data_IF_121711205860
#
_entry.id   IF_121711205860
#
_cell.length_a   1.000
_cell.length_b   1.000
_cell.length_c   1.000
_cell.angle_alpha   90.00
_cell.angle_beta   90.00
_cell.angle_gamma   90.00
#
_symmetry.space_group_name_H-M   'P 1'
#
loop_
_entity.id
_entity.type
_entity.pdbx_description
1 polymer ?
#
# COMPACT_ATOMS: atom_id res chain seq x y z
N UNK A 1 1.59 -2.78 -25.13
CA UNK A 1 2.17 -4.06 -23.48
C UNK A 1 2.92 -4.54 -23.26
N UNK A 2 3.47 -4.64 -21.86
CA UNK A 2 4.57 -4.93 -21.77
C UNK A 2 4.68 -6.65 -21.83
N UNK A 3 3.54 -7.17 -21.75
CA UNK A 3 2.97 -8.47 -22.24
C UNK A 3 3.33 -8.76 -23.70
N UNK A 4 3.21 -8.09 -24.42
CA UNK A 4 2.89 -8.32 -25.95
C UNK A 4 5.03 -7.80 -26.50
N UNK A 5 5.91 -7.01 -25.95
CA UNK A 5 6.68 -6.14 -26.36
C UNK A 5 7.96 -6.21 -25.69
N UNK A 6 7.58 -6.37 -24.08
CA UNK A 6 8.61 -6.68 -23.35
C UNK A 6 9.73 -8.31 -23.49
N UNK A 7 10.44 -8.27 -21.98
CA UNK A 7 11.17 -9.40 -21.83
C UNK A 7 10.45 -10.24 -21.45
N UNK A 8 9.10 -10.77 -21.97
CA UNK A 8 8.17 -12.01 -21.68
C UNK A 8 8.53 -13.14 -22.02
N UNK A 9 8.35 -14.49 -21.78
CA UNK A 9 8.82 -15.43 -22.94
C UNK A 9 7.21 -15.46 -23.85
N UNK A 10 7.39 -15.88 -24.95
CA UNK A 10 6.41 -15.26 -26.21
C UNK A 10 5.84 -13.99 -26.75
N UNK A 11 6.95 -13.35 -26.01
CA UNK A 11 6.77 -11.83 -26.36
C UNK A 11 7.31 -11.89 -27.76
N UNK A 12 6.98 -10.73 -28.83
CA UNK A 12 7.30 -9.92 -30.07
C UNK A 12 9.10 -10.13 -30.30
N UNK A 13 10.01 -9.36 -29.13
CA UNK A 13 11.04 -9.36 -29.49
C UNK A 13 11.61 -10.49 -29.28
N UNK A 14 11.38 -11.31 -28.39
CA UNK A 14 12.48 -12.82 -27.57
C UNK A 14 12.16 -13.87 -29.29
N UNK A 15 10.77 -13.67 -29.55
CA UNK A 15 10.44 -14.78 -30.89
C UNK A 15 10.91 -14.09 -32.18
N UNK A 16 10.86 -12.47 -31.74
CA UNK A 16 12.10 -12.31 -33.50
C UNK A 16 13.38 -12.44 -33.14
N UNK A 17 13.67 -12.75 -32.11
CA UNK A 17 15.32 -13.18 -31.67
C UNK A 17 15.80 -14.12 -32.33
N UNK A 18 14.72 -15.46 -31.79
CA UNK A 18 14.72 -16.95 -32.06
C UNK A 18 14.77 -17.22 -33.20
N UNK A 19 13.76 -16.38 -34.21
CA UNK A 19 13.48 -16.67 -36.00
C UNK A 19 14.89 -16.08 -36.71
N UNK A 20 14.75 -14.50 -35.81
CA UNK A 20 15.97 -14.17 -37.36
C UNK A 20 17.35 -13.65 -36.81
N UNK A 21 17.63 -14.39 -35.46
CA UNK A 21 18.65 -13.72 -34.66
C UNK A 21 18.85 -12.40 -34.26
N UNK A 22 20.35 -11.91 -33.57
CA UNK A 22 20.35 -11.29 -32.67
C UNK A 22 20.62 -9.80 -33.54
N UNK A 23 21.55 -9.79 -34.45
CA UNK A 23 21.64 -8.76 -35.40
C UNK A 23 20.63 -8.15 -35.74
N UNK A 24 19.98 -8.98 -36.21
CA UNK A 24 18.54 -7.89 -36.62
C UNK A 24 17.69 -7.84 -36.02
N UNK A 25 17.88 -8.60 -34.33
CA UNK A 25 16.66 -8.08 -33.02
C UNK A 25 17.64 -6.53 -33.03
N UNK A 26 18.80 -6.41 -32.66
CA UNK A 26 19.54 -5.44 -32.44
C UNK A 26 18.89 -3.92 -33.51
N UNK A 27 18.74 -4.33 -34.64
CA UNK A 27 18.33 -3.39 -35.70
C UNK A 27 16.85 -2.84 -35.48
N UNK A 28 15.68 -4.23 -34.94
CA UNK A 28 14.44 -3.71 -34.63
C UNK A 28 14.24 -3.24 -33.34
N UNK A 29 14.96 -3.10 -32.19
CA UNK A 29 15.01 -2.62 -30.88
C UNK A 29 15.55 -1.48 -31.10
N UNK A 30 16.40 -0.82 -32.27
CA UNK A 30 16.87 0.17 -32.75
C UNK A 30 15.61 1.33 -33.33
N UNK A 31 14.93 0.43 -34.00
CA UNK A 31 14.16 1.37 -35.05
C UNK A 31 13.19 1.29 -33.69
N UNK A 32 12.52 1.02 -32.80
CA UNK A 32 11.73 1.33 -31.81
C UNK A 32 12.13 2.04 -31.16
N UNK A 33 13.07 2.68 -30.38
CA UNK A 33 13.67 3.57 -29.87
C UNK A 33 13.28 4.21 -30.37
N UNK A 34 13.94 4.45 -31.92
CA UNK A 34 13.54 5.74 -32.87
C UNK A 34 12.49 5.85 -33.09
N UNK A 35 11.43 5.15 -33.47
CA UNK A 35 9.73 5.67 -33.58
C UNK A 35 9.70 5.92 -32.17
N UNK A 36 9.83 5.02 -30.96
CA UNK A 36 9.05 6.19 -29.92
C UNK A 36 9.55 7.43 -29.18
N UNK A 37 10.84 7.37 -29.59
CA UNK A 37 11.39 8.75 -29.29
C UNK A 37 10.56 9.65 -30.24
N UNK A 38 10.53 9.56 -31.40
CA UNK A 38 9.79 10.58 -32.25
C UNK A 38 8.38 10.88 -31.71
N UNK A 39 7.88 9.62 -31.68
CA UNK A 39 6.52 9.72 -31.13
C UNK A 39 6.35 10.70 -29.66
N UNK A 40 6.88 10.42 -28.60
CA UNK A 40 6.89 10.57 -27.24
C UNK A 40 7.48 12.38 -27.51
N UNK A 41 8.10 12.81 -28.58
CA UNK A 41 8.53 14.32 -28.83
C UNK A 41 7.66 14.79 -29.44
N UNK A 42 6.89 14.33 -30.48
CA UNK A 42 5.59 15.29 -31.08
C UNK A 42 4.42 14.80 -29.97
N UNK A 43 4.06 14.36 -29.64
CA UNK A 43 2.28 13.90 -28.63
C UNK A 43 3.42 14.32 -27.45
N UNK A 44 3.63 14.04 -26.70
CA UNK A 44 4.31 14.65 -25.65
C UNK A 44 3.76 13.50 -24.61
N UNK A 45 4.68 13.78 -22.84
CA UNK A 45 4.16 12.88 -21.95
C UNK A 45 4.21 13.82 -20.58
N UNK A 46 3.01 13.89 -19.57
CA UNK A 46 2.89 14.49 -18.74
C UNK A 46 2.12 13.57 -17.26
N UNK A 47 2.66 13.50 -16.40
CA UNK A 47 1.80 13.11 -15.09
C UNK A 47 1.39 14.42 -14.36
N UNK A 48 0.16 14.92 -14.75
CA UNK A 48 -0.42 16.02 -14.03
C UNK A 48 -1.25 15.41 -12.21
N UNK A 49 -1.44 16.50 -11.90
CA UNK A 49 -2.12 16.41 -10.67
C UNK A 49 -3.61 15.84 -11.18
N UNK A 50 -4.23 16.06 -11.84
CA UNK A 50 -5.64 15.52 -12.46
C UNK A 50 -5.72 14.04 -12.59
N UNK A 51 -4.19 13.20 -12.55
CA UNK A 51 -4.14 11.97 -13.13
C UNK A 51 -4.58 11.38 -11.38
N UNK A 52 -3.98 12.09 -10.45
CA UNK A 52 -4.73 11.72 -9.29
C UNK A 52 -5.90 11.95 -8.35
N UNK A 53 -6.43 12.62 -8.83
CA UNK A 53 -7.16 13.49 -7.99
C UNK A 53 -8.42 11.81 -8.39
N UNK A 54 -9.70 12.19 -7.29
CA UNK A 54 -10.81 10.90 -7.02
C UNK A 54 -11.49 11.89 -6.97
N UNK A 55 -12.88 11.70 -7.25
CA UNK A 55 -14.00 12.02 -7.01
C UNK A 55 -14.76 12.38 -5.48
N UNK A 56 -15.22 13.47 -5.21
CA UNK A 56 -16.02 13.90 -4.24
C UNK A 56 -16.80 12.66 -3.60
N UNK A 57 -17.62 11.89 -4.71
CA UNK A 57 -18.52 10.37 -4.12
C UNK A 57 -17.59 9.22 -3.67
N UNK A 58 -16.13 9.63 -4.01
CA UNK A 58 -15.02 8.45 -3.83
C UNK A 58 -14.30 8.88 -2.48
N UNK A 59 -14.44 9.95 -2.14
CA UNK A 59 -13.56 10.46 -0.94
C UNK A 59 -14.46 10.48 0.08
N UNK A 60 -15.94 10.69 -0.31
CA UNK A 60 -17.12 10.57 1.32
C UNK A 60 -16.92 9.16 1.39
N UNK A 61 -17.14 7.88 0.32
CA UNK A 61 -16.98 6.51 0.76
C UNK A 61 -15.92 6.26 1.50
N UNK A 62 -14.50 6.67 1.01
CA UNK A 62 -12.98 6.63 1.54
C UNK A 62 -13.45 7.32 3.36
N UNK A 63 -13.89 8.14 3.41
CA UNK A 63 -13.86 8.96 4.65
C UNK A 63 -15.18 7.84 5.41
N UNK A 64 -16.06 7.22 5.14
CA UNK A 64 -16.84 6.67 5.69
C UNK A 64 -16.05 5.06 6.36
N UNK A 65 -15.23 4.65 5.42
CA UNK A 65 -14.70 3.20 5.46
C UNK A 65 -13.75 3.84 6.52
N UNK A 66 -13.48 5.02 6.66
CA UNK A 66 -11.87 5.35 7.48
C UNK A 66 -12.77 5.65 9.06
N UNK A 67 -13.91 6.16 9.07
CA UNK A 67 -14.55 6.47 10.07
C UNK A 67 -14.57 4.98 11.49
N UNK A 68 -14.77 3.99 10.07
CA UNK A 68 -15.08 2.37 10.63
C UNK A 68 -14.35 1.58 11.15
N UNK A 69 -12.94 2.00 10.71
CA UNK A 69 -11.61 1.23 10.74
C UNK A 69 -11.33 1.74 12.51
N UNK A 70 -11.56 3.12 12.42
CA UNK A 70 -10.77 3.78 14.32
C UNK A 70 -11.24 2.61 15.15
N UNK A 71 -12.53 2.01 14.96
CA UNK A 71 -13.46 1.30 16.11
C UNK A 71 -13.01 0.06 16.38
N UNK A 72 -12.22 -0.19 15.20
CA UNK A 72 -11.64 -1.93 14.61
C UNK A 72 -10.69 -2.37 15.98
N UNK A 73 -9.90 -1.21 16.53
CA UNK A 73 -8.50 -1.59 17.10
C UNK A 73 -8.72 -2.63 18.33
N UNK A 74 -9.48 -1.42 19.72
CA UNK A 74 -9.98 -2.52 20.20
C UNK A 74 -10.26 -3.77 20.39
N UNK A 75 -11.28 -4.41 19.68
CA UNK A 75 -11.85 -5.16 19.00
C UNK A 75 -10.50 -6.44 19.10
N UNK A 76 -9.95 -6.20 18.08
CA UNK A 76 -8.43 -6.94 17.24
C UNK A 76 -7.86 -7.15 18.43
N UNK A 77 -7.31 -5.73 19.50
CA UNK A 77 -6.60 -5.93 20.71
C UNK A 77 -6.94 -7.45 21.30
N UNK A 78 -8.31 -7.24 21.47
CA UNK A 78 -8.98 -7.65 22.74
C UNK A 78 -9.05 -9.89 22.58
N UNK A 79 -9.37 -10.00 21.13
CA UNK A 79 -9.31 -11.15 20.63
C UNK A 79 -8.16 -12.04 20.02
N UNK A 80 -7.23 -11.22 20.21
CA UNK A 80 -5.65 -11.27 19.63
C UNK A 80 -4.89 -11.64 21.36
N UNK A 81 -5.75 -10.90 22.46
CA UNK A 81 -5.15 -11.82 24.07
C UNK A 81 -6.28 -12.49 24.90
N UNK A 82 -6.83 -13.07 23.95
CA UNK A 82 -8.24 -13.75 24.24
C UNK A 82 -8.93 -13.34 24.99
N UNK A 83 -9.32 -11.99 24.95
CA UNK A 83 -10.75 -11.83 25.81
C UNK A 83 -11.54 -12.04 25.45
N UNK A 84 -12.65 -12.77 26.20
CA UNK A 84 -14.17 -12.65 25.29
C UNK A 84 -15.35 -12.08 26.11
N UNK A 85 -16.17 -11.30 25.70
CA UNK A 85 -16.91 -10.15 26.16
C UNK A 85 -16.86 -8.32 26.52
N UNK A 86 -17.90 -8.16 27.30
CA UNK A 86 -17.10 -6.76 27.60
C UNK A 86 -15.46 -6.91 27.83
N UNK A 87 -15.23 -6.24 27.96
CA UNK A 87 -13.16 -5.64 29.02
C UNK A 87 -13.51 -3.99 29.31
N UNK A 88 -12.61 -3.78 30.00
CA UNK A 88 -12.23 -2.39 30.50
C UNK A 88 -10.86 -2.14 30.04
N UNK A 89 -10.61 -0.87 29.79
CA UNK A 89 -9.40 -0.26 29.31
C UNK A 89 -8.35 -0.76 29.98
N UNK A 90 -8.66 -0.82 30.97
CA UNK A 90 -7.12 -1.09 32.09
C UNK A 90 -6.81 -2.51 31.78
N UNK A 91 -7.98 -3.28 32.08
CA UNK A 91 -7.55 -4.59 31.78
C UNK A 91 -7.17 -5.29 30.49
N UNK A 92 -7.61 -4.85 29.72
CA UNK A 92 -6.82 -4.63 27.76
C UNK A 92 -5.90 -4.27 28.05
N UNK A 93 -5.15 -3.23 28.64
CA UNK A 93 -3.65 -2.77 28.89
C UNK A 93 -3.06 -3.54 29.14
N UNK A 94 -3.19 -4.59 30.70
CA UNK A 94 -2.61 -5.47 31.39
C UNK A 94 -2.24 -6.49 30.51
N UNK A 95 -3.51 -7.42 30.09
CA UNK A 95 -2.80 -8.42 29.15
C UNK A 95 -2.26 -8.35 27.71
N UNK A 96 -2.69 -7.18 26.95
CA UNK A 96 -1.73 -6.45 26.21
C UNK A 96 0.30 -6.30 26.46
N UNK A 97 -0.05 -5.72 27.21
CA UNK A 97 1.44 -5.53 28.19
C UNK A 97 2.31 -6.88 28.68
N UNK A 98 1.26 -7.95 29.49
CA UNK A 98 2.01 -9.43 29.58
C UNK A 98 1.76 -10.28 28.28
N UNK A 99 1.22 -10.30 27.54
CA UNK A 99 1.16 -10.74 25.49
C UNK A 99 2.90 -10.22 25.31
N UNK A 100 3.32 -8.97 25.36
CA UNK A 100 4.67 -8.12 24.58
C UNK A 100 5.53 -8.43 25.55
N UNK A 101 5.35 -8.73 26.96
CA UNK A 101 6.81 -9.42 27.56
C UNK A 101 6.81 -10.62 27.46
N UNK A 102 5.49 -11.10 27.34
CA UNK A 102 5.78 -13.01 26.80
C UNK A 102 6.32 -13.09 25.41
N UNK A 103 5.88 -11.94 24.87
CA UNK A 103 6.43 -12.33 23.36
C UNK A 103 8.07 -12.04 23.03
N UNK A 104 8.63 -11.60 24.25
CA UNK A 104 10.31 -12.07 23.91
C UNK A 104 10.77 -13.49 23.80
N UNK A 105 10.15 -14.23 25.13
CA UNK A 105 10.35 -15.91 24.77
C UNK A 105 9.51 -16.52 23.83
N UNK A 106 8.51 -16.12 23.48
CA UNK A 106 6.88 -16.78 22.90
C UNK A 106 7.13 -15.78 21.44
N UNK A 107 7.81 -15.57 20.68
CA UNK A 107 7.08 -14.61 19.24
C UNK A 107 5.82 -14.77 18.85
N UNK A 108 5.73 -16.34 18.66
CA UNK A 108 3.96 -16.70 18.00
C UNK A 108 3.23 -15.58 18.60
N UNK A 109 3.16 -14.89 19.70
CA UNK A 109 1.93 -14.62 20.88
C UNK A 109 1.75 -13.41 19.84
N UNK A 110 2.92 -12.31 19.71
CA UNK A 110 2.54 -11.48 18.69
C UNK A 110 2.50 -11.57 17.20
N UNK A 111 2.81 -12.60 16.51
CA UNK A 111 2.50 -12.65 15.04
C UNK A 111 1.01 -13.31 14.80
N UNK A 112 0.59 -13.67 16.46
CA UNK A 112 -0.51 -14.26 16.11
C UNK A 112 -1.49 -12.80 16.51
N UNK A 113 -1.56 -11.56 17.10
CA UNK A 113 -1.97 -10.57 17.33
C UNK A 113 -2.02 -9.73 16.24
N UNK A 114 -0.67 -9.36 15.50
CA UNK A 114 -0.25 -8.93 14.16
C UNK A 114 -1.53 -9.35 12.75
N UNK A 115 -1.02 -10.52 12.78
CA UNK A 115 -2.24 -10.86 11.85
C UNK A 115 -3.56 -10.56 12.07
N UNK A 116 -4.77 -10.65 13.68
CA UNK A 116 -5.81 -10.14 13.65
C UNK A 116 -6.09 -9.33 13.14
N UNK A 117 -4.99 -8.49 13.45
CA UNK A 117 -5.33 -6.98 13.18
C UNK A 117 -4.97 -6.75 11.28
N UNK A 118 -4.38 -7.43 10.88
CA UNK A 118 -4.15 -7.23 9.42
C UNK A 118 -5.56 -7.93 8.68
N UNK A 119 -6.10 -9.23 9.35
CA UNK A 119 -6.85 -9.57 9.00
C UNK A 119 -8.57 -9.03 9.16
N UNK A 120 -8.59 -7.99 9.84
CA UNK A 120 -9.67 -6.52 10.05
C UNK A 120 -9.25 -5.35 9.54
N UNK A 121 -8.09 -5.06 9.28
CA UNK A 121 -7.84 -3.92 8.20
C UNK A 121 -7.68 -3.99 6.49
N UNK A 122 -7.57 -5.31 6.00
CA UNK A 122 -7.20 -5.44 4.88
C UNK A 122 -9.06 -5.45 4.47
N UNK A 123 -10.05 -5.81 4.68
CA UNK A 123 -11.51 -5.49 4.22
C UNK A 123 -11.47 -4.25 4.03
N UNK A 124 -11.24 -3.12 4.77
CA UNK A 124 -11.22 -1.75 4.75
C UNK A 124 -10.65 -1.09 3.62
N UNK A 125 -9.26 -1.34 3.99
CA UNK A 125 -8.29 -1.41 2.39
C UNK A 125 -8.67 -1.65 1.50
N UNK A 126 -9.29 -2.84 1.36
CA UNK A 126 -9.72 -3.16 -0.57
C UNK A 126 -10.72 -2.14 -0.63
N UNK A 127 -12.10 -2.02 0.06
CA UNK A 127 -13.23 -1.19 -0.11
C UNK A 127 -12.55 0.41 -0.28
N UNK A 128 -11.49 0.74 0.36
CA UNK A 128 -11.48 2.22 0.20
C UNK A 128 -10.52 2.05 -1.50
N UNK A 129 -10.09 1.15 -1.81
CA UNK A 129 -9.16 0.81 -2.76
C UNK A 129 -10.26 0.55 -3.94
N UNK A 130 -10.93 0.33 -3.72
CA UNK A 130 -12.20 -0.27 -5.09
C UNK A 130 -12.75 1.24 -5.20
N UNK A 131 -13.20 2.04 -4.27
CA UNK A 131 -14.22 3.14 -4.24
C UNK A 131 -13.41 3.91 -4.87
N UNK A 132 -12.17 4.04 -4.85
CA UNK A 132 -10.99 4.83 -5.51
C UNK A 132 -10.57 4.90 -6.96
N UNK A 133 -10.49 3.69 -7.26
CA UNK A 133 -9.75 3.06 -8.28
C UNK A 133 -10.49 1.99 -8.60
N UNK A 134 -10.55 2.04 -10.27
CA UNK A 134 -10.30 2.70 -11.24
C UNK A 134 -11.57 3.52 -11.64
N UNK A 135 -12.45 3.54 -11.33
CA UNK A 135 -13.98 4.12 -11.94
C UNK A 135 -13.57 5.61 -10.71
N UNK A 136 -12.95 5.32 -9.30
CA UNK A 136 -13.15 7.00 -8.71
C UNK A 136 -12.27 8.03 -8.63
N UNK A 137 -11.58 8.17 -9.65
CA UNK A 137 -10.44 8.76 -10.31
C UNK A 137 -11.49 10.00 -11.28
N UNK A 138 -11.00 11.24 -10.82
CA UNK A 138 -11.41 12.11 -12.14
C UNK A 138 -11.31 12.05 -13.82
N UNK A 139 -9.75 11.65 -13.78
CA UNK A 139 -9.29 11.33 -14.89
C UNK A 139 -9.17 9.69 -15.44
N UNK A 140 -9.87 9.64 -16.22
CA UNK A 140 -9.64 7.64 -16.28
C UNK A 140 -8.79 7.36 -17.03
N UNK A 141 -8.57 5.84 -17.55
CA UNK A 141 -7.75 5.63 -18.48
C UNK A 141 -8.60 5.66 -19.90
N UNK A 142 -8.39 5.40 -20.84
CA UNK A 142 -6.39 5.92 -21.33
C UNK A 142 -6.56 7.22 -21.20
N UNK A 143 -6.81 8.07 -20.90
CA UNK A 143 -6.21 9.70 -20.90
C UNK A 143 -5.76 9.71 -19.51
N UNK A 144 -5.62 9.26 -18.49
CA UNK A 144 -4.96 9.55 -17.20
C UNK A 144 -3.54 8.72 -17.00
N UNK A 145 -3.01 9.25 -17.14
CA UNK A 145 -0.93 8.99 -17.52
C UNK A 145 -0.54 8.16 -16.36
N UNK A 146 -0.95 8.29 -14.83
CA UNK A 146 -0.45 7.46 -14.09
C UNK A 146 -1.13 5.61 -14.72
N UNK A 147 -2.62 5.91 -14.52
CA UNK A 147 -3.15 4.06 -15.05
C UNK A 147 -2.37 4.07 -16.38
N UNK A 148 -2.17 4.64 -17.15
CA UNK A 148 -1.47 4.33 -18.57
C UNK A 148 -0.01 3.52 -18.14
N UNK A 149 0.58 4.21 -17.14
CA UNK A 149 1.90 3.72 -17.36
C UNK A 149 1.93 2.34 -16.51
N UNK A 150 1.23 2.34 -16.22
CA UNK A 150 0.33 1.14 -14.74
C UNK A 150 0.08 0.06 -15.45
N UNK A 151 -1.08 0.41 -16.36
CA UNK A 151 -1.57 -0.62 -17.27
C UNK A 151 -0.77 -1.40 -18.27
N UNK A 152 0.00 -0.53 -19.11
CA UNK A 152 0.98 -0.69 -19.90
C UNK A 152 1.78 -1.79 -19.14
N UNK A 153 2.28 -1.33 -17.88
CA UNK A 153 3.47 -1.58 -17.61
C UNK A 153 4.63 -0.85 -17.81
N UNK A 154 4.71 -0.03 -18.42
CA UNK A 154 5.87 0.78 -18.42
C UNK A 154 6.45 1.54 -17.23
N UNK A 155 5.92 1.62 -16.23
CA UNK A 155 6.53 2.30 -14.71
C UNK A 155 5.33 1.93 -13.74
N UNK A 156 5.90 2.15 -12.95
CA UNK A 156 5.02 1.97 -11.48
C UNK A 156 4.24 0.46 -11.23
N UNK A 157 3.43 0.51 -10.36
CA UNK A 157 2.50 -0.52 -9.97
C UNK A 157 1.23 0.08 -9.58
N UNK A 158 0.19 -0.70 -9.29
CA UNK A 158 -1.21 -0.60 -8.73
C UNK A 158 -1.06 -0.16 -7.57
N UNK A 159 0.09 -0.63 -6.91
CA UNK A 159 0.63 -0.03 -5.13
C UNK A 159 0.48 1.63 -5.25
N UNK A 160 1.38 1.67 -6.07
CA UNK A 160 1.64 3.20 -6.08
C UNK A 160 0.78 4.32 -6.37
N UNK A 161 0.01 3.90 -7.41
CA UNK A 161 -1.49 4.75 -7.50
C UNK A 161 -2.41 4.29 -6.10
N UNK A 162 -2.55 3.10 -5.36
CA UNK A 162 -3.56 3.20 -4.50
C UNK A 162 -2.65 4.26 -3.46
N UNK A 163 -1.19 3.75 -3.01
CA UNK A 163 -0.61 4.96 -1.95
C UNK A 163 -0.52 6.83 -2.60
N UNK A 164 -0.88 6.99 -3.58
CA UNK A 164 -1.21 7.97 -4.45
C UNK A 164 -2.18 8.65 -3.68
N UNK A 165 -3.16 7.99 -4.27
CA UNK A 165 -4.80 8.37 -4.22
C UNK A 165 -5.67 7.60 -3.38
N UNK A 166 -5.45 6.81 -2.67
CA UNK A 166 -6.51 6.19 -1.61
C UNK A 166 -5.89 5.95 0.07
N UNK A 167 -5.05 5.44 -0.23
CA UNK A 167 -4.34 5.36 1.14
C UNK A 167 -2.87 4.61 1.11
N UNK A 168 -2.51 4.41 2.15
CA UNK A 168 -0.85 3.97 2.11
C UNK A 168 -1.24 2.24 2.89
N UNK A 169 -1.99 2.66 3.90
CA UNK A 169 -2.59 1.10 4.35
C UNK A 169 -1.35 0.55 5.70
N UNK A 170 -1.47 -0.71 6.18
CA UNK A 170 -0.01 -1.19 7.08
C UNK A 170 1.00 -1.40 6.55
N UNK A 171 1.62 -0.63 7.47
CA UNK A 171 3.15 -0.41 7.13
C UNK A 171 3.56 -2.23 8.06
N UNK A 172 4.43 -2.41 7.11
CA UNK A 172 5.21 -3.82 7.56
C UNK A 172 6.61 -3.70 7.31
N UNK A 173 7.12 -4.29 8.64
CA UNK A 173 8.65 -4.41 8.57
C UNK A 173 8.66 -5.53 8.89
N UNK A 174 9.81 -6.58 8.03
CA UNK A 174 10.31 -7.80 7.83
C UNK A 174 8.71 -8.84 8.02
N UNK A 175 7.67 -8.45 7.25
CA UNK A 175 6.34 -8.76 7.35
C UNK A 175 5.53 -8.29 9.21
N UNK A 176 5.67 -7.91 9.72
CA UNK A 176 5.53 -7.55 11.24
C UNK A 176 5.18 -6.53 10.96
N UNK A 177 3.85 -6.21 12.18
CA UNK A 177 3.76 -4.49 12.35
C UNK A 177 4.80 -4.05 12.99
N UNK A 178 5.13 -2.71 12.95
CA UNK A 178 6.31 -1.99 13.49
C UNK A 178 6.73 -2.44 14.91
N UNK A 179 7.44 -2.26 15.28
CA UNK A 179 8.27 -2.98 16.55
C UNK A 179 8.08 -1.56 18.02
N UNK A 180 7.71 -2.65 18.67
CA UNK A 180 6.74 -1.81 20.33
C UNK A 180 8.67 -1.51 20.95
N UNK A 181 8.73 -0.35 21.44
CA UNK A 181 9.96 -0.76 22.37
C UNK A 181 9.41 -1.01 23.76
N UNK A 182 10.62 -0.88 25.20
CA UNK A 182 10.23 -1.67 26.31
C UNK A 182 9.30 -0.75 26.97
N UNK A 183 9.00 0.81 26.45
CA UNK A 183 7.95 1.69 27.32
C UNK A 183 6.24 1.22 26.77
N UNK A 184 6.13 0.15 26.51
CA UNK A 184 5.15 -0.28 25.32
C UNK A 184 4.58 0.28 23.62
N UNK A 185 5.21 1.68 23.66
CA UNK A 185 5.03 2.74 22.27
C UNK A 185 5.71 2.28 21.23
N UNK A 186 5.27 1.94 20.14
CA UNK A 186 5.63 2.14 18.83
C UNK A 186 6.71 3.15 18.31
N UNK A 187 5.96 4.77 18.79
CA UNK A 187 6.66 5.67 18.80
C UNK A 187 6.62 6.84 20.08
N UNK A 188 7.07 7.86 20.46
CA UNK A 188 7.33 8.66 21.49
C UNK A 188 5.53 9.78 21.20
N UNK A 189 4.90 9.43 20.32
CA UNK A 189 3.69 10.38 20.23
C UNK A 189 2.65 9.38 20.69
N UNK A 190 3.07 7.99 20.48
CA UNK A 190 1.88 7.40 21.28
C UNK A 190 1.53 6.96 22.38
N UNK A 191 0.83 6.82 23.03
CA UNK A 191 0.33 5.67 24.51
C UNK A 191 1.31 4.43 24.43
N UNK A 192 1.43 4.32 25.76
CA UNK A 192 1.68 2.54 25.67
C UNK A 192 0.56 1.23 26.07
N UNK A 193 0.96 0.97 25.03
CA UNK A 193 0.01 -0.31 24.47
C UNK A 193 -1.55 0.08 23.78
N UNK A 194 -1.18 0.91 22.94
CA UNK A 194 -2.26 2.19 22.28
C UNK A 194 -2.77 1.03 21.50
N UNK A 195 -4.24 0.89 20.82
CA UNK A 195 -4.42 -0.17 20.33
C UNK A 195 -5.25 0.11 18.94
N UNK A 196 -5.42 1.52 19.14
CA UNK A 196 -5.77 2.04 17.49
C UNK A 196 -4.58 1.62 16.61
N UNK A 197 -4.96 1.21 15.18
CA UNK A 197 -4.66 0.99 14.23
C UNK A 197 -3.25 1.70 13.65
N UNK A 198 -3.48 2.77 13.68
CA UNK A 198 -2.39 4.04 13.63
C UNK A 198 -1.29 3.86 14.72
N UNK A 199 -1.56 3.76 15.71
CA UNK A 199 0.01 3.35 16.52
C UNK A 199 0.90 1.87 16.08
N UNK A 200 -0.29 1.23 15.41
CA UNK A 200 0.55 0.13 14.79
C UNK A 200 1.29 -0.08 13.42
N UNK A 201 1.03 1.53 13.32
CA UNK A 201 1.58 1.71 11.75
C UNK A 201 0.54 1.54 10.50
N UNK A 202 -0.73 1.67 10.68
CA UNK A 202 -1.26 1.73 9.86
C UNK A 202 -1.63 3.21 9.65
N UNK A 203 -1.99 3.32 7.99
CA UNK A 203 -1.16 4.83 7.45
C UNK A 203 -3.11 4.68 6.30
N UNK A 204 -3.81 5.27 7.18
CA UNK A 204 -5.30 6.47 6.52
C UNK A 204 -5.03 7.35 5.42
N UNK A 205 -4.07 7.90 6.02
CA UNK A 205 -3.69 8.77 4.98
C UNK A 205 -2.67 8.42 3.63
N UNK A 206 -2.81 9.44 2.40
CA UNK A 206 -2.54 8.89 1.12
C UNK A 206 -1.27 10.71 0.69
N UNK A 207 -0.57 10.37 -0.15
CA UNK A 207 0.10 11.25 -0.38
C UNK A 207 -0.19 12.27 -1.19
N UNK A 208 -0.68 12.34 -1.99
CA UNK A 208 -2.37 13.18 -2.63
C UNK A 208 -2.61 14.72 -1.42
N UNK A 209 -2.85 14.24 -0.41
CA UNK A 209 -3.45 15.13 0.54
C UNK A 209 -2.44 14.96 1.79
N UNK A 210 -1.64 14.81 1.53
CA UNK A 210 -0.21 14.20 2.77
C UNK A 210 -0.34 13.63 3.76
N UNK A 211 0.30 12.99 4.42
CA UNK A 211 0.74 12.01 5.89
C UNK A 211 0.76 13.16 6.96
N UNK A 212 1.00 12.17 7.86
CA UNK A 212 1.04 13.14 9.25
C UNK A 212 2.59 12.87 9.46
N UNK A 213 3.55 13.17 10.11
CA UNK A 213 4.43 12.84 10.72
C UNK A 213 4.75 11.38 11.10
N UNK A 214 4.11 11.18 12.27
CA UNK A 214 4.00 9.87 13.11
C UNK A 214 4.00 8.91 11.57
N UNK A 215 3.24 8.47 10.39
CA UNK A 215 2.76 8.10 9.70
C UNK A 215 4.14 8.12 8.69
N UNK A 216 4.68 9.59 8.14
CA UNK A 216 6.12 9.48 7.95
C UNK A 216 7.07 8.81 8.02
N UNK A 217 7.13 8.34 9.57
CA UNK A 217 7.95 7.81 10.22
C UNK A 217 8.24 6.90 10.11
N UNK A 218 6.91 6.07 9.79
CA UNK A 218 6.57 4.42 10.09
C UNK A 218 6.99 4.20 8.47
N UNK A 219 7.01 5.21 6.98
CA UNK A 219 6.68 4.50 6.24
C UNK A 219 7.92 5.05 5.70
N UNK A 220 9.04 5.83 6.43
CA UNK A 220 10.09 6.13 6.54
C UNK A 220 11.37 4.65 7.07
N UNK A 221 10.94 3.84 7.77
CA UNK A 221 11.44 2.70 8.51
C UNK A 221 11.04 1.62 7.39
N UNK A 222 10.09 1.48 6.92
CA UNK A 222 9.55 0.86 5.75
C UNK A 222 10.42 1.01 4.66
N UNK A 223 10.70 2.18 4.35
CA UNK A 223 11.70 2.24 2.94
C UNK A 223 12.86 2.22 3.29
N UNK A 224 13.32 2.35 4.79
CA UNK A 224 14.52 2.02 4.93
C UNK A 224 14.99 0.49 4.79
N UNK A 225 14.17 -0.53 5.16
CA UNK A 225 14.50 -1.51 5.16
C UNK A 225 14.42 -2.26 3.91
N UNK A 226 13.55 -1.48 2.72
CA UNK A 226 13.72 -1.92 1.60
C UNK A 226 15.30 -1.95 0.67
#
# INVERSE_FOLDING_TARGET
>A
DKNHVGPTPYSLVPLFCELYGGDYSAKLLSAFSKMFTNFIRSEGFTLGVEDILVTDDANAKRREVMARTAKVGDECAAKGVGIKGEFDEETLKHKLEACHRASAAVPKRRMDLDRGYKGALNPATNDINSACLPTGLIKKFPRNNLQLMVNTGAKGSSVNTMQISCLLGQIELEGKRPPIMISGKSLPSFRPYDTLPRAGGFIDGRFMTGIQPQEFFFHCMAGREG
#
